data_IF_063023452558
#
_entry.id   IF_063023452558
#
_cell.length_a   1.000
_cell.length_b   1.000
_cell.length_c   1.000
_cell.angle_alpha   90.00
_cell.angle_beta   90.00
_cell.angle_gamma   90.00
#
_symmetry.space_group_name_H-M   'P 1'
#
loop_
_entity.id
_entity.type
_entity.pdbx_description
1 polymer ?
#
# COMPACT_ATOMS: atom_id res chain seq x y z
N UNK A 1 -3.12 -26.55 17.90
CA UNK A 1 -3.02 -26.01 16.76
C UNK A 1 -1.70 -25.97 15.91
N UNK A 2 -1.54 -26.97 15.11
CA UNK A 2 -0.03 -26.88 13.95
C UNK A 2 -0.24 -26.07 12.98
N UNK A 3 1.02 -25.71 13.48
CA UNK A 3 1.58 -24.31 12.50
C UNK A 3 2.33 -24.67 11.47
N UNK A 4 1.41 -24.68 10.00
CA UNK A 4 2.50 -25.16 8.78
C UNK A 4 3.83 -24.53 8.94
N UNK A 5 4.93 -25.30 8.20
CA UNK A 5 5.79 -24.67 7.98
C UNK A 5 6.47 -25.16 6.52
N UNK A 6 7.42 -23.85 5.99
CA UNK A 6 6.80 -23.63 4.95
C UNK A 6 8.98 -23.54 3.81
N UNK A 7 8.89 -24.14 3.04
CA UNK A 7 10.08 -24.06 2.03
C UNK A 7 10.44 -22.55 1.86
N UNK A 8 11.60 -22.39 1.05
CA UNK A 8 12.03 -21.05 0.36
C UNK A 8 11.17 -20.66 -0.85
N UNK A 9 10.25 -21.47 -1.30
CA UNK A 9 9.37 -21.19 -2.07
C UNK A 9 7.86 -20.54 -1.79
N UNK A 10 7.88 -21.12 -0.59
CA UNK A 10 6.73 -20.81 0.81
C UNK A 10 6.00 -21.98 0.12
N UNK A 11 5.80 -23.45 -0.27
CA UNK A 11 5.22 -24.01 0.02
C UNK A 11 5.18 -24.99 1.53
N UNK A 12 4.07 -25.56 2.16
CA UNK A 12 3.88 -26.16 2.68
C UNK A 12 5.22 -27.36 3.03
N UNK A 13 5.89 -27.57 3.91
CA UNK A 13 6.42 -29.25 4.06
C UNK A 13 5.76 -29.70 5.11
N UNK A 14 4.94 -28.89 6.43
CA UNK A 14 4.10 -29.42 7.43
C UNK A 14 2.89 -28.90 6.94
N UNK A 15 1.95 -29.46 6.90
CA UNK A 15 0.31 -29.12 7.06
C UNK A 15 -0.41 -28.30 8.84
N UNK A 16 -0.66 -27.40 8.29
CA UNK A 16 -1.58 -26.63 9.40
C UNK A 16 -1.37 -25.57 8.85
N UNK A 17 -1.98 -24.10 10.19
CA UNK A 17 -2.76 -23.06 10.27
C UNK A 17 -1.36 -22.07 9.94
N UNK A 18 -1.68 -20.97 9.28
CA UNK A 18 -0.26 -19.78 9.00
C UNK A 18 -1.33 -18.98 9.17
N UNK A 19 -0.91 -17.66 9.84
CA UNK A 19 -0.94 -16.53 9.30
C UNK A 19 -0.50 -15.78 8.10
N UNK A 20 -1.15 -15.02 7.43
CA UNK A 20 -0.50 -14.16 5.92
C UNK A 20 -1.11 -12.63 6.15
N UNK A 21 -0.52 -12.25 5.45
CA UNK A 21 -0.84 -10.52 5.35
C UNK A 21 -1.00 -10.24 3.85
N UNK A 22 -2.00 -9.84 3.81
CA UNK A 22 -2.78 -9.68 1.99
C UNK A 22 -2.30 -8.59 1.85
N UNK A 23 -2.22 -8.56 0.43
CA UNK A 23 -1.67 -7.13 -0.57
C UNK A 23 -2.38 -7.17 -1.11
N UNK A 24 -2.55 -5.84 -1.94
CA UNK A 24 -3.21 -5.33 -3.46
C UNK A 24 -1.76 -5.61 -4.62
N UNK A 25 -2.88 -6.56 -5.65
CA UNK A 25 -1.57 -6.94 -6.76
C UNK A 25 -1.36 -6.10 -7.50
N UNK A 26 -1.97 -5.02 -7.53
CA UNK A 26 -1.62 -3.99 -8.59
C UNK A 26 -1.04 -2.73 -7.65
N UNK A 27 -1.36 -1.92 -6.80
CA UNK A 27 -1.17 -1.08 -5.36
C UNK A 27 -0.07 -1.51 -4.59
N UNK A 28 -0.10 -2.86 -4.23
CA UNK A 28 0.85 -3.19 -3.60
C UNK A 28 0.53 -3.11 -1.86
N UNK A 29 -0.40 -2.53 -1.88
CA UNK A 29 -0.96 -1.62 -0.90
C UNK A 29 -1.60 -3.09 0.05
N UNK A 30 -1.14 -3.14 1.57
CA UNK A 30 -1.43 -3.76 3.08
C UNK A 30 -3.00 -3.71 2.95
N UNK A 31 -4.01 -4.51 2.82
CA UNK A 31 -4.95 -4.47 2.95
C UNK A 31 -5.65 -5.43 4.36
N UNK A 32 -5.34 -6.61 4.53
CA UNK A 32 -5.46 -7.73 5.94
C UNK A 32 -4.81 -8.72 6.41
N UNK A 33 -4.68 -9.06 7.36
CA UNK A 33 -4.39 -10.54 7.56
C UNK A 33 -5.01 -11.42 7.60
N UNK A 34 -4.76 -12.58 7.20
CA UNK A 34 -5.65 -13.93 7.37
C UNK A 34 -5.27 -15.38 8.44
N UNK A 35 -5.81 -16.12 8.53
CA UNK A 35 -5.07 -17.07 9.07
C UNK A 35 -5.58 -18.52 7.83
N UNK A 36 -4.83 -18.47 7.21
CA UNK A 36 -5.16 -20.05 6.55
C UNK A 36 -4.66 -21.06 6.46
N UNK A 37 -5.13 -22.46 6.35
CA UNK A 37 -4.61 -23.78 6.48
C UNK A 37 -4.01 -24.25 5.10
N UNK A 38 -2.78 -24.65 4.97
CA UNK A 38 -2.40 -25.53 4.20
C UNK A 38 -1.73 -26.95 4.15
N UNK A 39 -2.42 -27.30 3.13
CA UNK A 39 -1.74 -28.82 3.04
C UNK A 39 -0.79 -29.21 2.27
N UNK A 40 0.59 -30.37 3.23
CA UNK A 40 1.91 -29.74 2.46
C UNK A 40 1.74 -29.86 1.01
N UNK A 41 2.53 -29.73 0.04
CA UNK A 41 2.52 -29.20 -0.96
C UNK A 41 1.99 -28.29 -1.36
N UNK A 42 1.17 -27.18 -0.57
CA UNK A 42 0.40 -26.31 -1.03
C UNK A 42 1.06 -24.80 -1.18
N UNK A 43 0.79 -24.03 -1.44
CA UNK A 43 1.41 -22.78 -1.14
C UNK A 43 0.55 -21.78 -0.58
N UNK A 44 1.05 -20.11 -0.05
CA UNK A 44 0.28 -19.71 0.52
C UNK A 44 -0.38 -18.83 -0.73
N UNK A 45 -1.96 -18.01 -0.41
CA UNK A 45 -2.24 -17.64 -1.34
C UNK A 45 -1.75 -16.23 -2.54
N UNK A 46 -2.27 -16.51 -3.46
CA UNK A 46 -1.55 -15.63 -4.32
C UNK A 46 -1.90 -14.04 -3.82
N UNK A 47 -0.70 -12.58 -3.85
CA UNK A 47 -0.59 -11.47 -3.35
C UNK A 47 -0.91 -11.47 -1.65
N UNK A 48 -0.36 -12.70 -1.36
CA UNK A 48 0.24 -12.53 0.63
C UNK A 48 1.43 -13.33 0.24
N UNK A 49 1.86 -12.65 2.15
CA UNK A 49 3.08 -12.81 2.24
C UNK A 49 3.18 -13.57 3.74
N UNK A 50 4.04 -13.80 4.16
CA UNK A 50 4.26 -14.30 5.56
C UNK A 50 4.81 -13.44 6.79
N UNK A 51 5.37 -12.25 6.26
CA UNK A 51 6.50 -11.72 7.25
C UNK A 51 5.09 -10.39 7.42
N UNK A 52 5.22 -10.18 8.52
CA UNK A 52 4.06 -8.93 9.43
C UNK A 52 4.30 -7.77 8.91
N UNK A 53 3.53 -7.17 8.45
CA UNK A 53 3.97 -5.15 8.19
C UNK A 53 3.85 -4.75 9.12
N UNK A 54 4.83 -3.49 9.80
CA UNK A 54 5.07 -2.91 10.85
C UNK A 54 3.88 -1.68 10.97
N UNK A 55 3.61 -0.93 12.21
CA UNK A 55 2.96 -0.29 12.65
C UNK A 55 2.47 0.70 12.13
N UNK A 56 0.92 0.83 12.05
CA UNK A 56 0.33 1.88 10.91
C UNK A 56 0.87 2.98 11.07
N UNK A 57 1.18 4.38 10.26
CA UNK A 57 1.74 5.50 10.88
C UNK A 57 0.88 6.59 9.79
N UNK A 58 0.70 7.36 10.62
CA UNK A 58 -0.45 8.30 9.98
C UNK A 58 -0.13 9.40 9.05
N UNK A 59 -0.07 9.28 7.86
CA UNK A 59 -0.06 9.92 6.60
C UNK A 59 0.53 9.04 5.46
N UNK A 60 0.41 7.18 6.18
CA UNK A 60 0.97 6.71 5.58
C UNK A 60 0.40 5.43 5.31
N UNK A 61 1.03 4.84 4.37
CA UNK A 61 0.11 3.36 3.72
C UNK A 61 1.29 2.28 3.81
N UNK A 62 0.90 1.29 4.14
CA UNK A 62 1.84 0.21 4.60
C UNK A 62 1.66 -0.51 2.80
N UNK A 63 2.84 -0.81 2.27
CA UNK A 63 2.88 -1.54 0.42
C UNK A 63 3.93 -2.60 0.71
N UNK A 64 3.81 -3.60 -0.02
CA UNK A 64 4.45 -4.23 -0.40
C UNK A 64 5.99 -3.65 -1.33
N UNK A 65 6.95 -4.17 -1.21
CA UNK A 65 8.27 -3.39 -2.09
C UNK A 65 8.13 -3.76 -3.39
N UNK A 66 8.52 -3.15 -4.61
CA UNK A 66 8.53 -3.53 -5.79
C UNK A 66 8.80 -5.17 -5.96
N UNK A 67 10.02 -5.53 -5.23
CA UNK A 67 10.48 -6.78 -5.13
C UNK A 67 10.06 -7.75 -4.45
N UNK A 68 8.83 -7.70 -3.79
CA UNK A 68 7.71 -8.48 -3.24
C UNK A 68 8.65 -9.04 -1.63
N UNK A 69 9.50 -8.56 -1.49
CA UNK A 69 10.70 -8.97 -0.45
C UNK A 69 10.06 -8.08 0.41
N UNK A 70 9.91 -6.79 1.04
CA UNK A 70 9.50 -6.56 2.31
C UNK A 70 8.28 -5.16 2.31
N UNK A 71 8.53 -4.61 3.26
CA UNK A 71 7.37 -3.80 3.82
C UNK A 71 7.82 -2.16 3.87
N UNK A 72 7.46 -1.60 3.30
CA UNK A 72 7.92 -0.08 2.83
C UNK A 72 6.80 0.65 3.10
N UNK A 73 6.68 2.25 3.94
CA UNK A 73 5.88 2.94 4.24
C UNK A 73 5.30 3.84 2.43
N UNK A 74 4.68 4.52 2.20
CA UNK A 74 4.14 5.39 1.37
C UNK A 74 3.51 6.37 1.61
N UNK A 75 3.85 7.77 1.16
CA UNK A 75 3.27 8.68 1.20
C UNK A 75 1.70 9.01 0.89
N UNK A 76 0.68 8.51 2.08
CA UNK A 76 -0.71 8.65 1.28
C UNK A 76 -1.47 10.37 1.81
N UNK A 77 -1.45 10.92 0.65
CA UNK A 77 -2.33 11.89 0.27
C UNK A 77 -3.46 11.64 -0.46
N UNK A 78 -4.27 10.61 -0.11
CA UNK A 78 -5.77 9.99 -0.65
C UNK A 78 -6.28 11.09 -0.25
N UNK A 79 -7.33 11.40 -1.07
CA UNK A 79 -8.59 12.30 -0.12
C UNK A 79 -8.23 13.97 0.31
N UNK A 80 -7.05 14.32 0.24
CA UNK A 80 -6.61 15.36 0.52
C UNK A 80 -7.25 16.29 -0.93
N UNK A 81 -7.35 17.22 -0.61
CA UNK A 81 -7.69 18.62 -1.46
C UNK A 81 -6.38 19.01 -2.01
N UNK A 82 -6.56 19.31 -3.40
CA UNK A 82 -4.82 19.76 -3.61
C UNK A 82 -5.94 21.27 -5.24
N UNK A 83 -4.66 21.74 -5.44
CA UNK A 83 -4.46 22.74 -6.55
C UNK A 83 -4.52 22.96 -7.51
N UNK A 84 -4.73 22.92 -8.68
CA UNK A 84 -3.92 22.78 -9.90
C UNK A 84 -3.15 24.28 -10.05
N UNK A 85 -1.77 23.86 -10.50
CA UNK A 85 -0.78 25.11 -10.34
C UNK A 85 -1.11 26.09 -12.02
N UNK A 86 -1.90 25.37 -12.65
CA UNK A 86 -2.35 25.85 -13.83
C UNK A 86 -3.01 26.50 -14.44
N UNK A 87 -4.49 25.94 -13.50
CA UNK A 87 -5.37 26.98 -13.54
C UNK A 87 -6.60 27.51 -11.99
N UNK A 88 -5.84 26.77 -11.21
CA UNK A 88 -6.07 26.58 -9.60
C UNK A 88 -7.66 26.16 -9.04
N UNK A 89 -7.87 25.11 -10.10
CA UNK A 89 -9.31 24.45 -9.72
C UNK A 89 -8.40 23.01 -8.30
N UNK A 90 -9.33 22.59 -8.16
CA UNK A 90 -9.63 21.82 -7.04
C UNK A 90 -9.43 20.52 -7.29
N UNK A 91 -8.58 19.55 -6.84
CA UNK A 91 -8.12 17.93 -7.75
C UNK A 91 -8.21 17.45 -6.33
N UNK A 92 -8.99 16.51 -5.95
CA UNK A 92 -9.09 15.65 -4.88
C UNK A 92 -7.84 14.14 -5.16
N UNK A 93 -6.60 13.97 -4.52
CA UNK A 93 -5.86 13.23 -4.28
C UNK A 93 -6.35 11.52 -4.43
N UNK A 94 -6.30 10.80 -5.49
CA UNK A 94 -6.81 9.33 -5.43
C UNK A 94 -5.78 8.27 -5.51
N UNK A 95 -4.85 8.44 -5.70
CA UNK A 95 -3.36 7.67 -5.98
C UNK A 95 -2.23 7.85 -4.70
N UNK A 96 -1.72 6.60 -3.99
CA UNK A 96 -0.35 6.98 -3.44
C UNK A 96 0.30 7.32 -3.94
N UNK A 97 1.27 7.62 -3.26
CA UNK A 97 2.48 8.75 -3.33
C UNK A 97 2.69 9.94 -3.17
N UNK A 98 3.30 10.64 -3.77
CA UNK A 98 3.30 12.28 -3.82
C UNK A 98 2.42 12.62 -4.56
N UNK A 99 2.20 14.09 -4.18
CA UNK A 99 1.21 14.82 -4.92
C UNK A 99 1.13 14.29 -6.24
N UNK A 100 -0.05 14.99 -7.61
CA UNK A 100 -0.10 14.53 -8.51
C UNK A 100 0.81 15.88 -9.01
N UNK A 101 1.30 15.27 -10.89
CA UNK A 101 2.58 16.54 -10.89
C UNK A 101 1.37 18.07 -11.07
N UNK A 102 1.66 18.77 -11.16
CA UNK A 102 1.75 20.52 -11.41
C UNK A 102 0.03 20.65 -10.44
N UNK A 103 0.10 20.43 -9.13
CA UNK A 103 -0.44 20.28 -8.15
C UNK A 103 0.41 20.91 -6.96
N UNK A 104 -0.51 21.79 -5.93
CA UNK A 104 -0.22 21.90 -4.75
C UNK A 104 -1.26 22.03 -3.77
N UNK A 105 -0.89 21.76 -2.51
CA UNK A 105 -1.94 22.01 -1.23
C UNK A 105 -1.72 23.01 -0.72
N UNK A 106 -1.28 24.13 -1.66
CA UNK A 106 -2.03 25.54 -1.16
C UNK A 106 -3.16 26.28 -1.53
N UNK A 107 -3.90 26.34 -1.35
CA UNK A 107 -5.02 27.53 -2.06
C UNK A 107 -4.56 28.51 -2.58
N UNK A 108 -5.17 29.36 -3.72
CA UNK A 108 -4.32 29.96 -4.53
C UNK A 108 -4.95 31.28 -3.64
N UNK A 109 -3.63 32.36 -3.27
CA UNK A 109 -4.11 33.27 -2.75
C UNK A 109 -6.11 34.20 -3.14
N UNK A 110 -5.99 34.17 -4.23
CA UNK A 110 -7.33 34.83 -4.79
C UNK A 110 -7.80 33.67 -5.75
N UNK A 111 -9.23 33.93 -5.97
CA UNK A 111 -9.94 32.99 -7.21
C UNK A 111 -9.23 33.33 -8.74
N UNK A 112 -8.82 34.31 -8.88
CA UNK A 112 -8.16 34.81 -9.97
C UNK A 112 -6.78 34.73 -10.25
N UNK A 113 -6.16 34.34 -9.21
CA UNK A 113 -4.63 34.19 -9.11
C UNK A 113 -4.48 32.44 -10.04
N UNK A 114 -3.56 32.82 -10.85
CA UNK A 114 -2.90 31.47 -11.65
C UNK A 114 -1.18 31.07 -10.44
N UNK A 115 -1.41 29.81 -10.08
CA UNK A 115 -0.07 29.94 -9.36
C UNK A 115 1.11 29.76 -10.27
N UNK A 116 2.41 30.81 -9.80
CA UNK A 116 3.67 30.78 -10.65
C UNK A 116 4.39 30.61 -9.77
N UNK A 117 5.13 29.10 -9.78
CA UNK A 117 5.99 28.93 -9.13
C UNK A 117 5.76 28.59 -7.72
N UNK A 118 4.85 28.63 -7.09
CA UNK A 118 4.18 27.65 -5.95
C UNK A 118 4.59 27.21 -4.90
#
# INVERSE_FOLDING_TARGET
>A
MVKAELNQDMIATVDGEIPVYNYDGETREYLSSSVEYLAVGVGIPANSCIDAPGESKTGFAICRTADFAAWEYVVDHRGEPVYSTVTGEVVVVSLLGDYPTETTPLAPATPYDTWSGG
#
